data_IF_570271386377
#
_entry.id   IF_570271386377
#
_cell.length_a   1.000
_cell.length_b   1.000
_cell.length_c   1.000
_cell.angle_alpha   90.00
_cell.angle_beta   90.00
_cell.angle_gamma   90.00
#
_symmetry.space_group_name_H-M   'P 1'
#
loop_
_entity.id
_entity.type
_entity.pdbx_description
1 polymer ?
#
# COMPACT_ATOMS: atom_id res chain seq x y z
N UNK A 1 4.29 -1.77 34.20
CA UNK A 1 3.12 -1.83 33.43
C UNK A 1 2.49 -3.08 34.51
N UNK A 2 1.45 -3.82 34.67
CA UNK A 2 1.09 -4.65 34.78
C UNK A 2 0.04 -5.55 33.62
N UNK A 3 0.83 -6.65 33.06
CA UNK A 3 0.64 -7.73 32.46
C UNK A 3 -1.11 -7.80 32.52
N UNK A 4 -2.32 -7.49 31.52
CA UNK A 4 -3.39 -7.91 31.50
C UNK A 4 -3.59 -9.36 30.98
N UNK A 5 -3.78 -10.33 31.40
CA UNK A 5 -4.21 -11.58 30.61
C UNK A 5 -5.55 -11.32 30.73
N UNK A 6 -6.28 -11.81 29.10
CA UNK A 6 -7.55 -12.28 28.84
C UNK A 6 -7.20 -13.48 28.29
N UNK A 7 -8.54 -14.43 28.37
CA UNK A 7 -8.79 -15.85 27.79
C UNK A 7 -9.28 -15.19 26.67
N UNK A 8 -9.36 -16.46 25.71
CA UNK A 8 -9.48 -16.12 23.95
C UNK A 8 -11.50 -16.56 24.29
N UNK A 9 -11.90 -15.45 24.16
CA UNK A 9 -13.47 -15.96 24.08
C UNK A 9 -14.75 -16.12 22.91
N UNK A 10 -13.21 -16.52 21.56
CA UNK A 10 -14.07 -16.99 20.74
C UNK A 10 -13.99 -18.33 19.93
N UNK A 11 -14.91 -18.71 19.13
CA UNK A 11 -14.85 -20.03 18.62
C UNK A 11 -14.36 -20.44 17.81
N UNK A 12 -13.30 -19.45 17.29
CA UNK A 12 -12.30 -20.11 16.17
C UNK A 12 -11.22 -21.36 16.74
N UNK A 13 -10.13 -22.44 15.56
CA UNK A 13 -10.20 -23.12 15.92
C UNK A 13 -11.05 -24.35 16.54
N UNK A 14 -10.28 -25.17 17.24
CA UNK A 14 -10.74 -26.52 17.82
C UNK A 14 -10.36 -26.78 19.39
N UNK A 15 -11.19 -27.28 20.02
CA UNK A 15 -11.29 -27.92 21.28
C UNK A 15 -10.23 -28.28 21.53
N UNK A 16 -9.14 -29.01 22.87
CA UNK A 16 -8.41 -30.25 22.57
C UNK A 16 -8.99 -30.86 23.83
N UNK A 17 -9.85 -31.76 23.84
CA UNK A 17 -11.35 -32.30 24.49
C UNK A 17 -10.58 -33.48 24.90
N UNK A 18 -9.29 -33.90 24.11
CA UNK A 18 -8.91 -35.62 24.76
C UNK A 18 -7.74 -35.62 24.47
N UNK A 19 -6.78 -36.61 25.15
CA UNK A 19 -5.63 -36.79 25.63
C UNK A 19 -5.49 -37.49 24.55
N UNK A 20 -5.98 -37.93 23.28
CA UNK A 20 -5.87 -38.26 21.97
C UNK A 20 -5.40 -36.99 21.15
N UNK A 21 -6.44 -36.15 21.44
CA UNK A 21 -6.09 -34.78 20.37
C UNK A 21 -4.65 -34.47 20.75
N UNK A 22 -4.12 -34.25 22.72
CA UNK A 22 -3.42 -33.67 22.67
C UNK A 22 -2.11 -34.25 22.25
N UNK A 23 -2.15 -36.18 21.92
CA UNK A 23 -0.97 -36.46 21.87
C UNK A 23 -0.67 -36.62 19.87
N UNK A 24 -1.83 -36.37 19.34
CA UNK A 24 -1.91 -35.79 17.71
C UNK A 24 -1.42 -34.48 17.57
N UNK A 25 -1.28 -33.48 18.73
CA UNK A 25 -1.19 -32.38 18.32
C UNK A 25 0.69 -32.45 18.82
N UNK A 26 1.11 -33.21 20.02
CA UNK A 26 2.11 -33.34 20.26
C UNK A 26 3.01 -34.05 19.05
N UNK A 27 2.49 -34.88 18.82
CA UNK A 27 3.18 -35.62 16.69
C UNK A 27 3.29 -34.02 16.02
N UNK A 28 2.14 -33.71 15.83
CA UNK A 28 2.19 -32.83 14.79
C UNK A 28 2.95 -31.46 14.61
N UNK A 29 3.27 -30.78 16.32
CA UNK A 29 4.29 -30.00 15.96
C UNK A 29 5.64 -30.19 17.23
N UNK A 30 5.74 -31.72 16.90
CA UNK A 30 7.19 -32.08 17.46
C UNK A 30 7.43 -32.05 18.75
N UNK A 31 6.42 -31.68 19.62
CA UNK A 31 6.62 -30.86 21.30
C UNK A 31 5.98 -31.90 22.15
N UNK A 32 6.28 -32.77 23.40
CA UNK A 32 5.75 -33.45 23.73
C UNK A 32 5.38 -32.40 25.11
N UNK A 33 5.77 -31.32 25.35
CA UNK A 33 5.58 -30.17 26.22
C UNK A 33 3.90 -30.05 26.02
N UNK A 34 3.35 -30.36 24.81
CA UNK A 34 1.57 -29.87 24.62
C UNK A 34 0.95 -31.02 25.43
N UNK A 35 1.34 -32.48 25.53
CA UNK A 35 1.31 -33.30 26.00
C UNK A 35 1.25 -33.12 27.38
N UNK A 36 2.10 -32.93 27.87
CA UNK A 36 2.39 -33.19 30.14
C UNK A 36 2.02 -31.77 30.00
N UNK A 37 1.12 -30.49 29.77
CA UNK A 37 1.28 -29.40 30.00
C UNK A 37 -0.07 -29.31 30.99
N UNK A 38 -0.05 -28.99 32.26
CA UNK A 38 -0.96 -28.53 32.82
C UNK A 38 -1.95 -27.57 33.04
N UNK A 39 -0.72 -26.47 32.18
CA UNK A 39 -2.20 -25.19 31.35
C UNK A 39 -3.09 -25.39 30.49
N UNK A 40 -3.12 -26.67 29.66
CA UNK A 40 -4.04 -27.26 28.35
C UNK A 40 -4.93 -27.93 29.35
N UNK A 41 -6.67 -27.39 28.77
CA UNK A 41 -7.06 -28.41 29.46
C UNK A 41 -8.18 -28.41 28.16
N UNK A 42 -9.28 -29.19 28.69
CA UNK A 42 -10.39 -29.53 27.47
C UNK A 42 -11.30 -28.22 27.05
N UNK A 43 -11.15 -27.23 27.48
CA UNK A 43 -11.67 -25.94 27.05
C UNK A 43 -10.78 -25.22 26.21
N UNK A 44 -8.77 -25.56 26.21
CA UNK A 44 -8.25 -25.20 25.67
C UNK A 44 -8.94 -24.89 24.26
N UNK A 45 -8.63 -23.75 23.71
CA UNK A 45 -8.39 -24.49 21.99
C UNK A 45 -7.37 -23.91 20.86
N UNK A 46 -6.80 -24.82 19.93
CA UNK A 46 -5.91 -24.60 19.17
C UNK A 46 -6.57 -23.55 18.25
N UNK A 47 -5.48 -22.52 17.89
CA UNK A 47 -5.41 -21.76 16.64
C UNK A 47 -4.16 -22.02 15.60
N UNK A 48 -4.53 -22.84 14.67
CA UNK A 48 -3.75 -22.61 12.96
C UNK A 48 -3.73 -22.18 12.38
N UNK A 49 -2.16 -21.73 11.65
CA UNK A 49 -2.67 -21.12 10.69
C UNK A 49 -3.10 -19.59 10.59
N UNK A 50 -2.56 -18.89 11.69
CA UNK A 50 -2.70 -17.74 11.87
C UNK A 50 -2.17 -16.63 11.10
N UNK A 51 -1.36 -16.80 9.87
CA UNK A 51 -0.83 -16.23 9.12
C UNK A 51 -1.90 -16.25 8.03
N UNK A 52 -2.66 -14.99 7.78
CA UNK A 52 -3.65 -15.14 6.42
C UNK A 52 -3.56 -15.52 5.12
N UNK A 53 -2.20 -15.22 5.03
CA UNK A 53 -1.47 -15.89 3.38
C UNK A 53 -1.96 -17.19 3.44
N UNK A 54 -1.26 -17.86 4.51
CA UNK A 54 -1.09 -19.14 4.78
C UNK A 54 -2.42 -20.08 4.94
N UNK A 55 -3.54 -19.33 5.80
CA UNK A 55 -4.44 -19.63 5.94
C UNK A 55 -5.35 -20.08 4.55
N UNK A 56 -5.77 -18.55 3.65
CA UNK A 56 -6.50 -18.28 2.72
C UNK A 56 -5.67 -19.96 1.70
N UNK A 57 -4.52 -19.89 1.10
CA UNK A 57 -4.10 -20.90 0.61
C UNK A 57 -4.20 -22.38 1.02
N UNK A 58 -4.47 -22.55 1.82
CA UNK A 58 -4.66 -23.65 2.46
C UNK A 58 -6.70 -24.29 2.47
N UNK A 59 -7.19 -23.10 1.88
CA UNK A 59 -8.84 -23.52 1.74
C UNK A 59 -8.79 -23.21 -0.01
N UNK A 60 -8.30 -22.24 -0.41
CA UNK A 60 -8.45 -22.08 -2.08
C UNK A 60 -6.93 -21.75 -2.59
N UNK A 61 -6.25 -22.99 -2.57
CA UNK A 61 -4.82 -22.74 -3.44
C UNK A 61 -4.92 -22.98 -4.38
N UNK A 62 -5.72 -22.83 -5.34
CA UNK A 62 -5.62 -22.09 -6.51
C UNK A 62 -5.88 -20.87 -7.40
N UNK A 63 -6.14 -19.92 -6.42
CA UNK A 63 -6.24 -18.73 -6.36
C UNK A 63 -4.76 -17.70 -5.93
N UNK A 64 -4.60 -16.91 -7.03
CA UNK A 64 -3.24 -16.03 -6.39
C UNK A 64 -3.74 -14.83 -5.99
N UNK A 65 -2.58 -14.63 -4.69
CA UNK A 65 -2.99 -13.62 -3.58
C UNK A 65 -2.53 -12.14 -4.03
N UNK A 66 -3.12 -11.18 -3.64
CA UNK A 66 -2.50 -9.90 -4.28
C UNK A 66 -0.84 -9.68 -2.75
N UNK A 67 -0.35 -8.64 -3.42
CA UNK A 67 0.71 -8.37 -2.32
C UNK A 67 0.46 -7.40 -1.24
N UNK A 68 -0.73 -7.09 -1.40
CA UNK A 68 -1.27 -6.20 -0.24
C UNK A 68 -2.18 -6.11 0.57
N UNK A 69 -2.78 -7.11 1.75
CA UNK A 69 -3.52 -7.95 2.09
C UNK A 69 -3.78 -5.98 3.15
N UNK A 70 -5.21 -6.08 2.98
CA UNK A 70 -5.82 -5.06 4.00
C UNK A 70 -6.92 -4.85 5.63
N UNK A 71 -6.00 -4.67 6.34
CA UNK A 71 -7.34 -4.50 7.83
C UNK A 71 -7.97 -3.33 7.96
N UNK A 72 -9.27 -3.67 8.14
CA UNK A 72 -10.24 -2.59 8.65
C UNK A 72 -11.19 -2.77 9.77
N UNK A 73 -11.45 -1.79 9.82
CA UNK A 73 -12.36 -1.99 11.45
C UNK A 73 -13.69 -1.09 11.25
N UNK A 74 -14.38 -2.57 11.23
CA UNK A 74 -15.86 -2.32 11.23
C UNK A 74 -16.77 -2.99 12.26
N UNK A 75 -17.95 -1.95 13.03
CA UNK A 75 -19.01 -2.99 13.43
C UNK A 75 -18.20 -3.34 14.78
N UNK A 76 -16.88 -2.25 15.09
CA UNK A 76 -16.07 -2.65 16.02
C UNK A 76 -15.18 -4.23 16.08
N UNK A 77 -15.51 -4.59 15.21
CA UNK A 77 -14.37 -5.70 15.10
C UNK A 77 -13.33 -5.45 14.00
N UNK A 78 -12.55 -6.05 13.69
CA UNK A 78 -11.03 -6.17 12.91
C UNK A 78 -11.31 -6.88 12.14
N UNK A 79 -11.27 -6.72 10.70
CA UNK A 79 -11.53 -7.63 9.45
C UNK A 79 -10.18 -7.63 8.47
N UNK A 80 -9.90 -8.53 7.77
CA UNK A 80 -8.77 -8.33 7.01
C UNK A 80 -9.36 -8.42 5.85
N UNK A 81 -9.42 -7.64 4.60
CA UNK A 81 -9.22 -8.10 3.33
C UNK A 81 -8.24 -8.21 2.37
N UNK A 82 -8.52 -9.13 1.70
CA UNK A 82 -7.24 -9.68 0.80
C UNK A 82 -8.28 -10.19 -0.61
N UNK A 83 -7.78 -9.49 -1.71
CA UNK A 83 -7.67 -9.67 -3.34
C UNK A 83 -7.17 -10.86 -3.31
N UNK A 84 -8.01 -11.61 -4.26
CA UNK A 84 -7.17 -12.31 -5.18
C UNK A 84 -8.03 -12.66 -6.69
N UNK A 85 -6.98 -13.50 -7.24
CA UNK A 85 -7.01 -13.20 -8.63
C UNK A 85 -7.28 -15.06 -9.06
N UNK A 86 -8.15 -14.89 -10.32
CA UNK A 86 -8.03 -16.30 -10.94
C UNK A 86 -6.81 -15.86 -12.25
N UNK A 87 -5.95 -16.63 -12.40
CA UNK A 87 -4.81 -16.89 -13.67
C UNK A 87 -4.85 -18.20 -14.54
N UNK A 88 -4.33 -17.54 -15.62
CA UNK A 88 -3.89 -19.00 -16.65
C UNK A 88 -2.83 -18.06 -17.51
N UNK A 89 -1.95 -19.00 -17.84
CA UNK A 89 -1.16 -19.08 -19.36
C UNK A 89 -1.51 -19.29 -20.65
N UNK A 90 -2.74 -19.75 -20.73
CA UNK A 90 -3.64 -20.13 -21.86
C UNK A 90 -4.47 -19.50 -22.67
N UNK A 91 -4.24 -18.17 -22.69
CA UNK A 91 -4.94 -16.61 -23.21
C UNK A 91 -4.42 -16.49 -24.21
N UNK A 92 -4.99 -16.96 -25.71
CA UNK A 92 -4.03 -16.56 -27.23
C UNK A 92 -3.55 -15.53 -27.10
N UNK A 93 -2.50 -14.76 -27.73
CA UNK A 93 -1.87 -13.30 -27.86
C UNK A 93 -1.94 -12.34 -26.88
N UNK A 94 -1.90 -12.96 -25.65
CA UNK A 94 -1.50 -12.31 -24.85
C UNK A 94 -0.23 -12.29 -24.15
N UNK A 95 0.54 -11.25 -23.93
CA UNK A 95 1.72 -10.89 -22.76
C UNK A 95 2.01 -11.55 -21.81
N UNK A 96 2.53 -12.65 -21.51
CA UNK A 96 3.01 -13.12 -19.98
C UNK A 96 3.67 -12.35 -18.98
N UNK A 97 3.07 -12.68 -18.04
CA UNK A 97 3.48 -11.71 -17.12
C UNK A 97 4.03 -12.44 -15.72
N UNK A 98 5.43 -12.26 -15.04
CA UNK A 98 5.71 -13.19 -14.22
C UNK A 98 4.67 -13.65 -13.01
N UNK A 99 4.66 -14.61 -12.80
CA UNK A 99 3.87 -14.78 -11.59
C UNK A 99 2.35 -14.76 -11.75
N UNK A 100 1.32 -14.19 -12.83
CA UNK A 100 0.26 -14.50 -13.17
C UNK A 100 0.03 -14.64 -14.10
N UNK A 101 0.52 -15.16 -15.06
CA UNK A 101 0.36 -15.58 -16.54
C UNK A 101 0.45 -14.85 -17.91
N UNK A 102 -0.90 -14.56 -18.52
CA UNK A 102 -1.26 -14.19 -19.38
C UNK A 102 -2.27 -13.59 -19.33
N UNK A 103 -3.41 -14.39 -18.42
CA UNK A 103 -4.93 -13.58 -18.27
C UNK A 103 -5.10 -13.74 -16.46
N UNK A 104 -5.18 -12.62 -15.82
CA UNK A 104 -5.48 -12.30 -14.37
C UNK A 104 -6.43 -11.36 -14.72
N UNK A 105 -7.73 -11.94 -13.44
CA UNK A 105 -9.13 -10.85 -13.16
C UNK A 105 -8.89 -10.98 -11.73
N UNK A 106 -9.15 -10.06 -10.94
CA UNK A 106 -9.58 -10.13 -9.75
C UNK A 106 -11.19 -9.98 -9.08
N UNK A 107 -11.21 -11.30 -9.68
CA UNK A 107 -12.60 -12.39 -9.16
C UNK A 107 -12.62 -12.44 -8.22
N UNK A 108 -12.15 -12.22 -6.75
CA UNK A 108 -12.45 -12.99 -5.25
C UNK A 108 -11.76 -11.44 -4.47
N UNK A 109 -12.76 -11.38 -3.67
CA UNK A 109 -12.60 -10.85 -2.20
C UNK A 109 -12.46 -11.37 -1.02
N UNK A 110 -11.72 -11.59 -0.37
CA UNK A 110 -11.42 -12.58 0.75
C UNK A 110 -11.77 -11.48 1.76
N UNK A 111 -13.18 -11.62 2.89
CA UNK A 111 -12.80 -11.41 3.93
C UNK A 111 -12.83 -12.22 5.30
N UNK A 112 -11.47 -11.46 6.05
CA UNK A 112 -10.92 -12.69 7.09
C UNK A 112 -11.44 -12.06 8.57
N UNK A 113 -11.99 -12.79 9.65
CA UNK A 113 -12.25 -12.60 11.03
C UNK A 113 -10.75 -12.50 11.74
N UNK A 114 -10.20 -11.20 11.79
CA UNK A 114 -9.01 -11.13 12.81
C UNK A 114 -9.15 -11.89 14.34
N UNK A 115 -10.06 -11.92 14.46
CA UNK A 115 -10.04 -12.40 15.69
C UNK A 115 -10.71 -13.98 15.79
N UNK A 116 -11.54 -14.37 15.22
CA UNK A 116 -11.89 -15.56 15.09
C UNK A 116 -11.38 -16.70 13.92
N UNK A 117 -10.85 -15.85 12.75
CA UNK A 117 -9.74 -16.39 11.69
C UNK A 117 -11.31 -17.25 10.71
N UNK A 118 -12.41 -16.74 11.03
CA UNK A 118 -13.60 -17.39 9.54
C UNK A 118 -13.30 -16.47 8.56
N UNK A 119 -13.39 -16.90 7.32
CA UNK A 119 -13.07 -16.30 5.72
C UNK A 119 -14.42 -16.70 4.97
N UNK A 120 -14.57 -15.40 4.57
CA UNK A 120 -15.95 -15.32 3.73
C UNK A 120 -15.31 -15.09 1.89
N UNK A 121 -15.45 -15.70 1.31
CA UNK A 121 -14.99 -15.52 -0.39
C UNK A 121 -16.41 -15.12 -1.07
N UNK A 122 -15.54 -13.44 -1.86
CA UNK A 122 -16.93 -12.71 -2.53
C UNK A 122 -16.68 -12.84 -3.94
N UNK A 123 -17.18 -13.46 -4.79
CA UNK A 123 -17.01 -13.03 -6.57
C UNK A 123 -17.16 -11.54 -6.88
N UNK A 124 -16.05 -10.95 -6.82
CA UNK A 124 -16.13 -9.59 -7.81
C UNK A 124 -16.07 -9.42 -8.61
N UNK A 125 -15.87 -10.09 -9.78
CA UNK A 125 -16.10 -10.69 -10.94
C UNK A 125 -16.80 -11.19 -11.87
N UNK A 126 -18.14 -11.52 -11.46
CA UNK A 126 -19.30 -12.37 -11.82
C UNK A 126 -18.97 -13.08 -13.22
N UNK A 127 -18.17 -12.41 -14.44
CA UNK A 127 -18.45 -12.20 -15.87
C UNK A 127 -17.02 -13.10 -15.53
N UNK A 128 -16.24 -13.92 -14.52
CA UNK A 128 -14.85 -14.31 -15.58
C UNK A 128 -15.60 -16.15 -15.28
N UNK A 129 -14.96 -16.60 -16.28
CA UNK A 129 -15.11 -17.95 -16.65
C UNK A 129 -14.33 -19.34 -15.37
N UNK A 130 -13.47 -18.61 -14.64
CA UNK A 130 -12.84 -19.27 -13.88
C UNK A 130 -13.30 -19.31 -12.92
N UNK A 131 -13.68 -18.35 -12.44
CA UNK A 131 -14.29 -18.08 -10.91
C UNK A 131 -15.62 -18.90 -11.12
N UNK A 132 -16.64 -18.69 -11.87
CA UNK A 132 -17.75 -19.40 -12.22
C UNK A 132 -17.26 -21.12 -12.05
N UNK A 133 -16.47 -21.40 -12.87
CA UNK A 133 -16.14 -23.00 -12.36
C UNK A 133 -15.85 -23.56 -11.38
N UNK A 134 -15.29 -22.72 -10.89
CA UNK A 134 -14.54 -22.98 -9.15
C UNK A 134 -15.88 -23.15 -8.08
N UNK A 135 -17.05 -21.62 -8.37
CA UNK A 135 -18.29 -21.80 -7.90
C UNK A 135 -18.99 -22.94 -7.98
N UNK A 136 -18.96 -23.34 -9.66
CA UNK A 136 -19.75 -25.07 -9.50
C UNK A 136 -19.25 -26.02 -9.08
N UNK A 137 -17.73 -26.15 -8.80
CA UNK A 137 -17.43 -27.27 -8.18
C UNK A 137 -17.48 -26.95 -6.67
N UNK A 138 -17.39 -25.92 -5.77
CA UNK A 138 -17.26 -25.93 -4.38
C UNK A 138 -18.81 -24.38 -4.44
N UNK A 139 -20.23 -24.98 -4.49
CA UNK A 139 -21.10 -24.04 -4.57
C UNK A 139 -21.39 -23.50 -3.53
N UNK A 140 -20.94 -23.81 -2.14
CA UNK A 140 -20.89 -23.52 -0.97
C UNK A 140 -19.80 -22.12 -0.38
N UNK A 141 -19.00 -22.25 -1.16
CA UNK A 141 -17.34 -21.83 -0.67
C UNK A 141 -17.70 -20.25 -1.10
N UNK A 142 -18.28 -19.87 -2.28
CA UNK A 142 -18.52 -18.50 -2.85
C UNK A 142 -19.87 -17.83 -2.63
N UNK A 143 -19.69 -16.91 -2.50
CA UNK A 143 -20.93 -15.57 -2.19
C UNK A 143 -20.89 -14.29 -2.76
N UNK A 144 -22.15 -14.08 -3.12
CA UNK A 144 -22.25 -13.13 -4.54
C UNK A 144 -21.27 -11.83 -3.62
N UNK A 145 -20.41 -10.53 -4.40
CA UNK A 145 -20.40 -9.37 -3.89
C UNK A 145 -21.66 -8.68 -3.08
N UNK A 146 -22.63 -8.65 -3.72
CA UNK A 146 -23.83 -8.38 -3.50
C UNK A 146 -24.22 -8.77 -1.91
N UNK A 147 -23.84 -9.61 -1.23
CA UNK A 147 -24.38 -10.24 -0.04
C UNK A 147 -23.28 -9.80 1.24
N UNK A 148 -22.19 -8.72 0.96
CA UNK A 148 -20.85 -8.83 1.50
C UNK A 148 -21.64 -7.49 2.13
N UNK A 149 -21.09 -7.43 3.45
CA UNK A 149 -22.00 -5.91 4.23
C UNK A 149 -21.64 -4.56 3.88
N UNK A 150 -23.00 -3.87 3.69
CA UNK A 150 -22.14 -2.59 2.75
C UNK A 150 -21.18 -1.39 3.57
N UNK A 151 -20.98 -1.98 4.87
CA UNK A 151 -19.39 -0.94 5.67
C UNK A 151 -18.59 -1.46 5.31
N UNK A 152 -18.37 -2.86 5.10
CA UNK A 152 -17.39 -3.70 4.22
C UNK A 152 -17.29 -3.00 2.89
N UNK A 153 -18.34 -3.20 2.20
CA UNK A 153 -18.17 -2.75 0.56
C UNK A 153 -17.38 -1.22 0.71
N UNK A 154 -17.30 -0.17 1.60
CA UNK A 154 -17.18 1.03 1.42
C UNK A 154 -15.38 1.29 2.05
N UNK A 155 -15.13 0.13 1.92
CA UNK A 155 -13.49 -0.11 2.36
C UNK A 155 -12.45 -0.91 1.26
N UNK A 156 -13.34 -1.59 0.39
CA UNK A 156 -12.68 -1.82 -0.99
C UNK A 156 -12.53 -1.13 -1.64
N UNK A 157 -10.84 -1.47 -2.26
CA UNK A 157 -10.04 0.01 -3.04
C UNK A 157 -9.67 -1.59 -4.28
N UNK A 158 -8.99 -0.78 -5.26
CA UNK A 158 -8.42 -0.71 -6.03
C UNK A 158 -7.31 -1.99 -6.02
N UNK A 159 -6.81 -3.18 -6.30
CA UNK A 159 -5.72 -3.71 -5.83
C UNK A 159 -4.41 -3.55 -7.03
N UNK A 160 -3.31 -3.29 -5.90
CA UNK A 160 -1.90 -2.92 -5.97
C UNK A 160 -1.29 -3.88 -7.43
N UNK A 161 -1.54 -5.15 -7.25
CA UNK A 161 -0.62 -6.02 -8.36
C UNK A 161 -1.18 -5.78 -9.30
N UNK A 162 -2.96 -5.99 -9.49
CA UNK A 162 -3.03 -6.14 -10.80
C UNK A 162 -3.16 -4.40 -11.43
N UNK A 163 -3.15 -3.08 -11.04
CA UNK A 163 -2.47 -1.90 -11.26
C UNK A 163 -1.45 -2.25 -11.43
N UNK A 164 -0.42 -2.47 -10.97
CA UNK A 164 0.86 -2.43 -11.03
C UNK A 164 1.14 -3.48 -12.77
N UNK A 165 0.46 -4.48 -12.84
CA UNK A 165 0.57 -4.96 -13.79
C UNK A 165 -0.32 -4.15 -15.34
N UNK A 166 -1.08 -3.73 -15.20
CA UNK A 166 -1.72 -2.31 -15.69
C UNK A 166 -1.00 -1.21 -16.34
N UNK A 167 -0.40 -0.71 -15.12
CA UNK A 167 0.38 0.28 -15.40
C UNK A 167 1.55 -0.11 -16.56
N UNK A 168 2.12 -0.83 -15.88
CA UNK A 168 3.11 -1.99 -16.67
C UNK A 168 2.82 -1.84 -18.33
N UNK A 169 1.88 -2.71 -18.39
CA UNK A 169 1.26 -2.92 -20.13
C UNK A 169 1.13 -1.97 -20.66
N UNK A 170 0.22 -0.44 -19.75
CA UNK A 170 -0.26 0.95 -20.39
C UNK A 170 1.22 1.07 -20.89
N UNK A 171 2.09 1.50 -20.29
CA UNK A 171 3.47 1.88 -20.39
C UNK A 171 3.78 1.94 -21.93
N UNK A 172 3.85 0.54 -22.79
CA UNK A 172 4.01 0.20 -24.38
C UNK A 172 2.55 0.78 -25.11
N UNK A 173 1.10 0.32 -24.54
CA UNK A 173 -0.05 -0.20 -25.15
C UNK A 173 -0.78 1.95 -25.01
N UNK A 174 0.06 2.78 -24.52
CA UNK A 174 -0.96 3.90 -24.93
C UNK A 174 -0.05 4.93 -26.29
N UNK A 175 0.83 4.12 -27.16
CA UNK A 175 1.11 4.86 -28.17
C UNK A 175 0.19 4.36 -28.90
N UNK A 176 -0.56 5.33 -29.75
CA UNK A 176 -1.78 5.51 -30.95
C UNK A 176 -0.91 4.97 -31.96
N UNK A 177 0.18 5.58 -32.70
CA UNK A 177 0.43 5.81 -33.73
C UNK A 177 1.19 4.09 -34.24
N UNK A 178 0.96 3.47 -34.77
CA UNK A 178 1.46 1.89 -35.37
C UNK A 178 2.78 2.11 -35.68
N UNK A 179 3.60 3.50 -36.23
CA UNK A 179 4.82 3.50 -36.37
C UNK A 179 5.57 3.59 -35.47
N UNK A 180 5.26 5.02 -34.16
CA UNK A 180 5.78 5.14 -33.00
C UNK A 180 5.58 4.00 -32.15
N UNK A 181 4.66 3.21 -32.49
CA UNK A 181 4.62 1.82 -31.53
C UNK A 181 5.57 0.76 -31.80
N UNK A 182 5.59 0.64 -33.11
CA UNK A 182 6.58 -0.66 -33.11
C UNK A 182 8.02 -0.44 -32.99
N UNK A 183 8.13 0.78 -33.26
CA UNK A 183 9.54 1.30 -32.82
C UNK A 183 9.78 1.63 -31.62
N UNK A 184 8.65 1.62 -30.64
CA UNK A 184 9.15 1.84 -28.85
C UNK A 184 9.68 3.50 -28.79
N UNK A 185 9.27 4.66 -29.45
CA UNK A 185 9.94 5.69 -29.86
C UNK A 185 9.34 6.60 -28.12
N UNK A 186 7.82 6.35 -28.03
CA UNK A 186 7.75 6.97 -26.88
C UNK A 186 7.10 5.84 -25.93
N UNK A 187 8.07 5.16 -25.49
CA UNK A 187 7.55 4.07 -24.60
C UNK A 187 7.46 4.98 -22.71
N UNK A 188 6.84 4.54 -22.37
CA UNK A 188 6.98 4.99 -20.90
C UNK A 188 8.28 4.44 -20.17
N UNK A 189 8.31 3.86 -18.54
CA UNK A 189 8.34 3.21 -18.06
C UNK A 189 7.65 3.84 -16.43
N UNK A 190 7.87 2.73 -15.51
CA UNK A 190 7.89 2.86 -14.49
C UNK A 190 9.34 3.60 -13.41
N UNK A 191 9.32 4.46 -12.78
CA UNK A 191 10.12 5.23 -12.46
C UNK A 191 11.16 4.31 -11.14
N UNK A 192 12.73 4.20 -11.25
CA UNK A 192 13.23 3.78 -10.11
C UNK A 192 13.58 4.32 -9.19
N UNK A 193 13.55 4.24 -7.72
CA UNK A 193 14.33 5.47 -6.66
C UNK A 193 14.99 4.06 -5.98
N UNK A 194 16.25 5.02 -5.95
CA UNK A 194 17.32 4.14 -4.93
C UNK A 194 17.00 2.49 -5.19
N UNK A 195 17.65 2.44 -7.17
CA UNK A 195 17.19 1.15 -7.76
C UNK A 195 16.61 0.10 -7.17
N UNK A 196 15.10 0.84 -7.00
CA UNK A 196 13.77 -0.34 -6.92
C UNK A 196 12.35 0.86 -7.50
N UNK A 197 11.95 -0.09 -8.21
CA UNK A 197 10.74 0.23 -9.26
C UNK A 197 9.91 1.05 -8.10
N UNK A 198 9.29 2.13 -8.64
CA UNK A 198 8.28 2.68 -7.44
C UNK A 198 7.01 1.26 -7.63
N UNK A 199 6.55 1.27 -6.13
CA UNK A 199 5.59 0.81 -5.85
C UNK A 199 4.23 1.80 -6.04
N UNK A 200 3.40 1.80 -6.53
CA UNK A 200 1.45 2.25 -6.64
C UNK A 200 1.22 2.38 -5.02
N UNK A 201 0.89 3.63 -4.70
CA UNK A 201 0.34 4.19 -3.52
C UNK A 201 -1.08 4.94 -3.19
N UNK A 202 -1.58 4.53 -2.26
CA UNK A 202 -2.86 4.83 -1.97
C UNK A 202 -3.30 6.85 -2.14
N UNK A 203 -4.00 7.38 -2.41
CA UNK A 203 -4.57 8.81 -1.81
C UNK A 203 -5.68 8.75 -2.10
N UNK A 204 -6.36 10.21 -1.40
CA UNK A 204 -7.20 11.06 -1.62
C UNK A 204 -7.04 12.03 -2.39
N UNK A 205 -7.75 12.25 -3.59
CA UNK A 205 -7.26 13.42 -4.26
C UNK A 205 -8.81 13.97 -4.90
N UNK A 206 -8.73 15.49 -5.43
CA UNK A 206 -9.66 16.09 -6.30
C UNK A 206 -9.17 15.50 -8.08
N UNK A 207 -9.45 14.18 -8.71
CA UNK A 207 -8.82 14.72 -9.86
C UNK A 207 -9.18 15.51 -10.67
N UNK A 208 -8.64 16.08 -11.78
CA UNK A 208 -8.90 16.81 -12.74
C UNK A 208 -9.90 17.02 -13.57
N UNK A 209 -10.82 17.90 -13.51
CA UNK A 209 -12.25 17.96 -13.81
C UNK A 209 -13.37 17.42 -12.78
N UNK A 210 -12.80 16.23 -11.86
CA UNK A 210 -13.96 16.14 -10.91
C UNK A 210 -14.14 17.13 -10.24
N UNK A 211 -15.56 17.03 -9.39
CA UNK A 211 -16.35 17.96 -8.28
C UNK A 211 -15.69 17.17 -6.85
N UNK A 212 -15.93 16.37 -6.13
CA UNK A 212 -14.97 15.68 -5.60
C UNK A 212 -13.97 14.74 -5.15
N UNK A 213 -13.68 14.62 -4.06
CA UNK A 213 -12.16 13.85 -3.67
C UNK A 213 -12.67 12.81 -3.86
N UNK A 214 -11.52 11.42 -4.50
CA UNK A 214 -11.92 10.46 -4.39
C UNK A 214 -10.44 9.23 -3.86
N UNK A 215 -10.69 7.91 -3.57
CA UNK A 215 -10.01 7.45 -2.85
C UNK A 215 -9.35 6.98 -4.26
N UNK A 216 -8.19 6.86 -4.44
CA UNK A 216 -7.24 6.93 -6.14
C UNK A 216 -6.07 5.71 -5.60
N UNK A 217 -5.54 4.96 -6.76
CA UNK A 217 -4.39 4.26 -6.71
C UNK A 217 -3.76 4.58 -7.47
N UNK A 218 -2.18 5.84 -7.33
CA UNK A 218 -1.89 6.40 -8.41
C UNK A 218 -0.12 5.83 -8.57
N UNK A 219 0.15 5.88 -10.10
CA UNK A 219 1.58 5.46 -10.35
C UNK A 219 2.17 6.69 -11.31
N UNK A 220 3.38 7.58 -11.05
CA UNK A 220 4.00 7.84 -12.40
C UNK A 220 4.46 7.38 -13.20
N UNK A 221 4.85 8.06 -14.29
CA UNK A 221 5.87 7.53 -15.66
C UNK A 221 6.57 8.51 -16.31
N UNK A 222 7.81 7.99 -16.53
CA UNK A 222 8.61 8.40 -17.19
C UNK A 222 8.69 8.36 -18.71
N UNK A 223 9.26 8.61 -19.57
CA UNK A 223 10.06 8.57 -20.33
C UNK A 223 11.07 7.28 -20.66
N UNK A 224 11.22 5.86 -21.56
CA UNK A 224 11.96 4.69 -21.69
C UNK A 224 13.41 5.91 -21.29
N UNK A 225 14.35 5.30 -20.70
CA UNK A 225 15.73 5.93 -20.02
C UNK A 225 15.74 7.81 -19.90
N UNK A 226 14.51 7.94 -19.66
CA UNK A 226 15.01 9.21 -19.27
C UNK A 226 14.20 9.80 -17.90
N UNK A 227 14.78 10.77 -17.09
CA UNK A 227 14.38 10.99 -15.84
C UNK A 227 13.15 11.96 -15.50
N UNK A 228 12.60 12.93 -16.57
CA UNK A 228 11.42 13.63 -16.13
C UNK A 228 10.36 12.81 -16.39
N UNK A 229 9.07 13.44 -15.91
CA UNK A 229 8.15 12.78 -16.00
C UNK A 229 7.77 12.86 -16.97
N UNK A 230 6.35 12.20 -17.57
CA UNK A 230 5.66 12.36 -18.82
C UNK A 230 4.19 12.31 -18.00
N UNK A 231 3.49 10.99 -17.36
CA UNK A 231 2.60 10.91 -17.33
C UNK A 231 1.94 10.53 -15.58
N UNK A 232 1.31 10.30 -15.11
CA UNK A 232 0.58 9.67 -14.20
C UNK A 232 -0.66 8.56 -14.73
N UNK A 233 -0.65 7.57 -14.20
CA UNK A 233 -1.91 7.05 -13.75
C UNK A 233 -2.82 6.53 -12.70
N UNK A 234 -3.90 6.88 -12.31
CA UNK A 234 -5.06 6.23 -11.28
C UNK A 234 -5.76 5.29 -11.45
N UNK A 235 -6.43 4.51 -10.79
CA UNK A 235 -7.01 3.59 -10.38
C UNK A 235 -8.24 4.19 -9.44
N UNK A 236 -9.62 4.31 -9.66
CA UNK A 236 -10.36 5.05 -8.69
C UNK A 236 -10.89 3.32 -7.87
N UNK A 237 -11.03 3.92 -6.73
CA UNK A 237 -12.04 3.10 -5.94
C UNK A 237 -13.05 3.29 -5.25
N UNK A 238 -13.90 4.43 -5.56
CA UNK A 238 -15.07 4.88 -4.87
C UNK A 238 -16.07 3.96 -5.56
N UNK A 239 -17.33 4.52 -5.41
CA UNK A 239 -19.11 4.26 -6.05
C UNK A 239 -18.71 3.28 -6.93
N UNK A 240 -19.16 4.02 -7.99
CA UNK A 240 -19.83 3.46 -9.74
C UNK A 240 -17.90 3.66 -10.53
N UNK A 241 -17.48 4.40 -9.93
CA UNK A 241 -16.33 4.85 -10.43
C UNK A 241 -14.98 3.64 -10.28
N UNK A 242 -15.64 3.01 -9.43
CA UNK A 242 -14.82 1.79 -8.37
C UNK A 242 -13.81 0.90 -10.32
N UNK A 243 -12.94 0.76 -10.24
CA UNK A 243 -12.11 0.02 -11.49
C UNK A 243 -11.88 0.82 -12.41
N UNK A 244 -12.27 2.23 -12.69
CA UNK A 244 -12.04 3.29 -13.95
C UNK A 244 -10.34 3.81 -13.73
N UNK A 245 -9.62 3.24 -14.96
CA UNK A 245 -8.17 3.42 -15.36
C UNK A 245 -8.27 4.92 -15.55
N UNK A 246 -7.50 5.70 -15.17
CA UNK A 246 -7.20 6.86 -16.19
C UNK A 246 -5.40 7.71 -16.10
N UNK A 247 -5.50 8.02 -17.38
CA UNK A 247 -3.91 8.20 -17.65
C UNK A 247 -3.75 9.46 -17.74
N UNK A 248 -2.97 10.96 -17.19
CA UNK A 248 -2.99 12.28 -17.76
C UNK A 248 -1.73 12.35 -18.18
N UNK A 249 -1.52 12.87 -18.92
CA UNK A 249 -0.37 12.82 -19.55
C UNK A 249 0.08 14.78 -19.36
N UNK A 250 1.20 14.84 -19.58
CA UNK A 250 2.05 15.84 -18.88
C UNK A 250 2.60 17.05 -20.76
N UNK A 251 2.38 17.70 -20.59
CA UNK A 251 2.66 18.70 -22.13
C UNK A 251 4.21 18.51 -22.77
N UNK A 252 4.50 17.91 -23.40
CA UNK A 252 6.10 17.99 -23.85
C UNK A 252 6.92 18.58 -23.86
N UNK A 253 6.56 19.89 -24.16
CA UNK A 253 7.51 21.38 -24.44
C UNK A 253 7.89 21.71 -22.65
N UNK A 254 7.15 21.36 -21.74
CA UNK A 254 7.29 21.81 -20.07
C UNK A 254 7.83 20.53 -19.69
N UNK A 255 9.00 20.64 -19.08
CA UNK A 255 9.94 19.86 -18.43
C UNK A 255 9.50 19.70 -16.83
N UNK A 256 9.26 18.62 -16.69
CA UNK A 256 8.43 18.17 -14.97
C UNK A 256 9.57 17.19 -14.31
N UNK A 257 9.98 17.45 -13.52
CA UNK A 257 10.79 16.80 -12.70
C UNK A 257 10.63 15.66 -12.51
N UNK A 258 11.05 14.21 -12.92
CA UNK A 258 10.54 12.72 -12.07
C UNK A 258 11.28 12.64 -10.93
N UNK A 259 10.82 11.43 -10.70
CA UNK A 259 10.71 11.22 -8.92
C UNK A 259 12.67 10.73 -8.89
N UNK A 260 13.28 10.39 -9.50
CA UNK A 260 14.90 10.19 -9.69
C UNK A 260 15.31 11.75 -9.75
N UNK A 261 15.46 12.17 -10.52
CA UNK A 261 15.88 14.50 -10.08
C UNK A 261 15.45 14.70 -9.06
N UNK A 262 14.92 14.50 -8.04
CA UNK A 262 13.87 14.93 -6.90
C UNK A 262 14.95 14.28 -5.95
N UNK A 263 14.88 13.13 -6.31
CA UNK A 263 15.84 12.59 -5.42
C UNK A 263 17.98 12.99 -5.21
N UNK A 264 18.03 13.18 -6.50
CA UNK A 264 19.39 13.69 -6.78
C UNK A 264 19.48 14.62 -6.63
N UNK A 265 18.71 15.58 -6.51
CA UNK A 265 18.30 16.84 -5.83
C UNK A 265 18.31 17.05 -4.77
N UNK A 266 17.51 16.37 -3.82
CA UNK A 266 17.63 16.17 -2.18
C UNK A 266 19.08 15.97 -2.18
N UNK A 267 19.86 15.14 -2.66
CA UNK A 267 20.99 14.08 -2.40
C UNK A 267 22.66 15.50 -2.73
N UNK A 268 22.04 16.29 -3.60
CA UNK A 268 22.84 17.36 -3.36
C UNK A 268 22.58 18.61 -2.54
N UNK A 269 21.74 18.68 -1.94
CA UNK A 269 21.09 19.74 -1.10
C UNK A 269 22.50 19.68 0.45
N UNK A 270 22.94 20.46 0.40
CA UNK A 270 23.83 20.77 1.28
C UNK A 270 23.26 20.99 2.88
N UNK A 271 22.09 21.10 3.53
CA UNK A 271 21.61 21.16 4.55
C UNK A 271 21.43 19.48 4.42
N UNK A 272 20.16 19.25 3.92
CA UNK A 272 19.81 17.42 3.72
C UNK A 272 21.11 16.64 3.69
N UNK A 273 21.80 16.63 2.85
CA UNK A 273 23.22 16.05 2.86
C UNK A 273 24.41 15.89 3.69
N UNK A 274 24.32 17.01 4.81
CA UNK A 274 24.77 17.46 6.06
C UNK A 274 24.24 16.52 7.00
N UNK A 275 22.67 16.91 7.04
CA UNK A 275 21.67 16.01 8.59
C UNK A 275 21.91 14.28 8.02
N UNK A 276 21.44 14.46 6.73
CA UNK A 276 21.51 12.41 6.58
C UNK A 276 22.98 11.95 7.07
N UNK A 277 24.08 12.31 6.74
CA UNK A 277 25.43 11.93 7.31
C UNK A 277 25.75 11.97 8.82
N UNK A 278 25.42 13.42 9.46
CA UNK A 278 25.30 13.28 10.73
C UNK A 278 24.62 12.11 11.47
N UNK A 279 23.45 11.70 11.11
CA UNK A 279 22.78 10.88 11.21
C UNK A 279 23.05 9.54 10.90
N UNK A 280 23.20 8.78 9.96
CA UNK A 280 24.15 7.65 8.84
C UNK A 280 25.38 7.68 9.78
N UNK A 281 25.40 7.57 10.91
CA UNK A 281 27.15 7.21 12.07
C UNK A 281 26.61 5.63 13.03
N UNK A 282 27.68 5.22 13.18
CA UNK A 282 27.87 4.64 14.50
C UNK A 282 26.55 4.86 15.10
N UNK A 283 25.46 3.58 15.72
CA UNK A 283 24.82 3.52 16.26
C UNK A 283 23.23 3.98 16.20
N UNK A 284 23.16 5.01 14.89
CA UNK A 284 21.70 5.21 14.11
C UNK A 284 22.05 4.60 12.32
N UNK A 285 20.97 4.22 12.04
CA UNK A 285 20.96 4.43 10.65
C UNK A 285 19.82 4.93 10.21
N UNK A 286 19.44 5.85 8.75
CA UNK A 286 18.60 6.73 8.30
C UNK A 286 17.96 5.86 7.20
N UNK A 287 16.81 6.01 7.12
CA UNK A 287 15.84 5.26 6.30
C UNK A 287 15.39 6.39 5.83
N UNK A 288 15.06 6.08 4.53
CA UNK A 288 14.85 7.00 3.39
C UNK A 288 13.46 6.69 2.67
N UNK A 289 11.79 7.26 3.13
CA UNK A 289 11.28 6.85 2.98
C UNK A 289 10.92 6.71 1.55
N UNK A 290 9.44 6.19 1.06
CA UNK A 290 8.77 6.31 0.05
C UNK A 290 8.41 7.65 -0.85
N UNK A 291 9.16 7.82 -1.99
CA UNK A 291 8.51 9.29 -2.18
C UNK A 291 7.31 9.78 -2.59
N UNK A 292 6.44 10.44 -2.47
CA UNK A 292 5.30 10.81 -2.85
C UNK A 292 5.09 12.14 -3.97
N UNK A 293 4.90 11.71 -5.12
CA UNK A 293 4.88 12.47 -6.31
C UNK A 293 3.16 12.92 -5.72
N UNK A 294 2.84 13.94 -5.92
CA UNK A 294 1.20 14.68 -5.74
C UNK A 294 1.30 15.63 -6.43
N UNK A 295 0.01 15.23 -8.11
CA UNK A 295 -0.28 16.20 -7.96
C UNK A 295 -1.33 17.51 -7.49
N UNK A 296 -1.28 18.63 -8.06
CA UNK A 296 -1.60 19.99 -7.12
C UNK A 296 -2.10 20.66 -8.51
N UNK A 297 -3.36 20.59 -9.30
CA UNK A 297 -3.70 21.60 -10.28
C UNK A 297 -2.55 21.15 -11.26
N UNK A 298 -2.11 22.32 -11.95
CA UNK A 298 -1.43 22.45 -12.77
C UNK A 298 0.25 21.92 -12.49
N UNK A 299 0.41 21.49 -10.73
CA UNK A 299 1.79 21.54 -10.28
C UNK A 299 1.73 20.68 -9.75
N UNK A 300 2.89 20.06 -9.21
CA UNK A 300 3.54 18.44 -8.65
C UNK A 300 4.49 18.80 -7.53
N UNK A 301 3.96 18.20 -6.44
CA UNK A 301 4.85 18.72 -5.07
C UNK A 301 5.40 16.67 -4.61
N UNK A 302 6.41 17.19 -4.65
CA UNK A 302 6.93 15.73 -4.04
C UNK A 302 7.19 15.36 -2.57
N UNK A 303 7.22 14.58 -2.05
CA UNK A 303 7.15 14.34 -0.63
C UNK A 303 8.08 13.17 -0.01
N UNK A 304 9.40 13.53 0.72
CA UNK A 304 9.85 12.01 1.48
C UNK A 304 9.48 12.35 2.78
N UNK A 305 9.39 11.26 3.11
CA UNK A 305 9.58 11.22 4.72
C UNK A 305 11.32 10.45 4.68
N UNK A 306 11.45 11.10 6.22
CA UNK A 306 12.87 10.56 6.46
C UNK A 306 12.97 10.25 8.24
N UNK A 307 13.47 8.28 8.12
CA UNK A 307 13.34 8.20 9.43
C UNK A 307 14.59 7.97 9.75
N UNK A 308 15.09 7.71 11.59
CA UNK A 308 15.78 7.48 11.95
C UNK A 308 15.71 6.05 12.86
N UNK A 309 16.27 5.01 13.18
CA UNK A 309 16.52 3.92 13.61
C UNK A 309 17.82 4.11 14.27
N UNK A 310 17.79 3.86 15.68
CA UNK A 310 18.38 3.34 16.46
C UNK A 310 19.36 1.49 15.66
N UNK A 311 20.56 1.13 15.60
CA UNK A 311 21.14 0.41 15.49
C UNK A 311 20.49 -1.26 16.69
N UNK A 312 20.44 -1.10 17.65
CA UNK A 312 19.39 -1.58 19.00
C UNK A 312 18.38 -1.31 18.90
N UNK A 313 17.54 -0.20 18.48
CA UNK A 313 15.97 -0.26 18.12
C UNK A 313 15.73 -1.10 16.78
N UNK A 314 14.75 -1.65 17.00
CA UNK A 314 13.60 -2.00 16.08
C UNK A 314 12.51 -1.42 15.32
N UNK A 315 12.09 0.35 15.81
CA UNK A 315 11.28 1.01 15.37
C UNK A 315 11.96 2.36 14.93
N UNK A 316 11.87 2.17 13.56
CA UNK A 316 12.21 4.08 13.00
C UNK A 316 11.33 4.47 13.45
N UNK A 317 11.73 5.93 13.81
CA UNK A 317 10.91 7.37 14.03
C UNK A 317 11.11 8.30 12.81
N UNK A 318 9.92 8.91 12.29
CA UNK A 318 10.07 10.05 11.60
C UNK A 318 10.70 10.92 12.35
N UNK A 319 11.83 11.83 11.74
CA UNK A 319 12.35 12.97 12.09
C UNK A 319 12.35 13.64 11.01
N UNK A 320 12.41 13.98 10.21
CA UNK A 320 11.89 14.98 8.89
C UNK A 320 11.16 14.49 7.82
N UNK A 321 10.73 14.91 7.16
CA UNK A 321 10.04 15.69 5.70
C UNK A 321 10.22 16.41 5.01
N UNK A 322 10.88 16.00 3.70
CA UNK A 322 11.38 16.59 2.69
C UNK A 322 10.31 16.77 1.57
N UNK A 323 10.37 18.40 1.50
CA UNK A 323 8.92 18.39 0.04
C UNK A 323 10.10 19.28 -0.81
N UNK A 324 10.02 18.62 -2.15
CA UNK A 324 10.33 19.43 -3.31
C UNK A 324 9.34 19.99 -3.94
N UNK A 325 9.03 21.09 -4.53
CA UNK A 325 8.45 22.28 -5.12
C UNK A 325 9.22 22.66 -6.07
N UNK A 326 9.10 22.84 -7.55
CA UNK A 326 9.83 23.14 -8.62
C UNK A 326 11.44 23.01 -8.47
N UNK A 327 11.99 23.90 -7.90
CA UNK A 327 13.51 24.48 -7.56
C UNK A 327 13.91 24.03 -6.20
N UNK A 328 12.98 24.62 -5.43
CA UNK A 328 13.33 24.01 -4.23
C UNK A 328 12.81 23.05 -3.36
N UNK A 329 13.94 22.71 -2.30
CA UNK A 329 13.93 21.82 -1.31
C UNK A 329 13.84 22.38 0.20
N UNK A 330 12.73 22.04 0.63
CA UNK A 330 12.73 22.22 2.02
C UNK A 330 12.80 20.66 2.70
N UNK A 331 13.23 20.58 3.90
CA UNK A 331 13.47 19.55 4.62
C UNK A 331 13.31 19.94 6.85
N UNK A 332 11.62 19.94 7.07
CA UNK A 332 11.49 20.11 8.17
C UNK A 332 10.79 19.07 9.14
N UNK A 333 10.62 19.20 10.27
CA UNK A 333 10.23 18.31 11.30
C UNK A 333 8.86 17.40 10.99
N UNK A 334 8.05 18.44 10.22
CA UNK A 334 6.91 17.85 9.79
C UNK A 334 6.20 18.86 8.13
N UNK A 335 5.67 18.03 7.47
CA UNK A 335 4.96 18.48 6.57
C UNK A 335 4.12 19.82 6.36
N UNK A 336 3.70 20.39 7.33
CA UNK A 336 3.28 21.69 7.39
C UNK A 336 4.51 22.94 7.27
N UNK A 337 5.57 22.27 8.27
CA UNK A 337 6.62 23.42 8.51
C UNK A 337 7.74 23.43 6.64
N UNK A 338 7.75 22.47 6.49
CA UNK A 338 8.50 22.22 4.99
C UNK A 338 7.32 22.64 4.01
N UNK A 339 5.99 22.44 4.23
CA UNK A 339 5.08 23.49 3.61
C UNK A 339 4.95 25.05 4.12
N UNK A 340 5.38 25.59 4.69
CA UNK A 340 5.26 27.07 5.12
C UNK A 340 6.67 27.70 4.37
N UNK A 341 7.98 26.88 4.27
CA UNK A 341 9.19 27.05 4.09
C UNK A 341 9.27 27.40 2.51
N UNK A 342 8.22 26.32 1.64
CA UNK A 342 8.40 27.12 0.27
C UNK A 342 7.37 27.79 0.16
N UNK A 343 6.55 27.70 0.56
CA UNK A 343 5.10 28.57 0.36
C UNK A 343 4.88 30.17 0.97
N UNK A 344 5.60 30.40 2.24
CA UNK A 344 5.67 31.41 3.02
C UNK A 344 4.66 30.69 3.99
N UNK A 345 4.63 31.54 5.28
CA UNK A 345 4.24 31.45 6.94
C UNK A 345 2.49 32.55 6.38
N UNK A 346 2.20 33.12 5.67
CA UNK A 346 1.23 33.68 5.25
C UNK A 346 0.14 32.93 4.97
N UNK A 347 0.60 31.77 3.90
CA UNK A 347 0.13 31.02 3.31
C UNK A 347 -0.46 29.82 4.39
N UNK A 348 -0.29 29.46 5.16
CA UNK A 348 -0.45 28.55 6.29
C UNK A 348 -1.61 29.17 7.10
N UNK A 349 -1.30 30.63 7.40
CA UNK A 349 -2.30 30.93 8.49
C UNK A 349 -3.16 31.64 8.28
N UNK A 350 -3.37 31.45 6.58
CA UNK A 350 -4.90 31.90 5.99
C UNK A 350 -5.67 30.71 6.06
N UNK A 351 -5.00 29.15 5.86
CA UNK A 351 -5.64 28.27 6.34
C UNK A 351 -6.03 27.84 7.84
N UNK A 352 -5.56 28.49 8.76
CA UNK A 352 -5.94 28.15 10.07
C UNK A 352 -6.49 28.92 10.23
N UNK A 353 -6.79 29.99 9.71
CA UNK A 353 -8.17 31.16 10.22
C UNK A 353 -9.33 30.75 9.71
N UNK A 354 -9.51 30.15 8.49
CA UNK A 354 -10.37 29.57 7.98
C UNK A 354 -11.66 28.44 8.65
N UNK A 355 -10.70 27.40 9.15
CA UNK A 355 -11.24 26.40 10.02
C UNK A 355 -12.24 26.95 11.40
N UNK A 356 -12.07 28.26 12.41
CA UNK A 356 -12.81 29.06 12.85
C UNK A 356 -13.94 29.27 12.87
N UNK A 357 -14.31 29.87 11.45
CA UNK A 357 -15.71 30.18 10.72
C UNK A 357 -16.10 29.89 10.07
N UNK A 358 -17.40 28.52 10.46
CA UNK A 358 -18.53 28.47 9.84
C UNK A 358 -19.54 29.53 10.80
N UNK A 359 -19.30 30.31 9.43
CA UNK A 359 -20.73 31.28 9.12
C UNK A 359 -20.51 31.83 8.03
N UNK A 360 -21.78 31.63 6.85
CA UNK A 360 -21.72 32.04 5.99
C UNK A 360 -21.73 33.90 5.44
N UNK A 361 -21.64 34.51 3.81
CA UNK A 361 -21.41 35.08 3.85
C UNK A 361 -20.81 36.65 3.28
N UNK A 362 -20.56 37.53 2.89
CA UNK A 362 -20.69 38.07 1.58
C UNK A 362 -19.42 37.92 0.33
N UNK A 363 -19.47 37.91 -0.64
CA UNK A 363 -18.45 38.19 -1.77
C UNK A 363 -18.05 39.28 -1.90
N UNK A 364 -17.01 40.16 -2.26
CA UNK A 364 -16.44 41.08 -2.56
C UNK A 364 -14.80 40.81 -3.11
N UNK A 365 -14.51 40.76 -4.54
CA UNK A 365 -13.86 40.89 -5.56
C UNK A 365 -12.56 41.46 -5.11
N UNK A 366 -11.31 41.13 -6.08
CA UNK A 366 -10.47 41.66 -6.93
C UNK A 366 -9.14 42.32 -5.85
N UNK A 367 -7.97 41.58 -6.30
CA UNK A 367 -6.63 42.47 -6.79
C UNK A 367 -5.75 41.15 -7.19
N UNK A 368 -5.45 41.35 -8.16
CA UNK A 368 -4.07 40.83 -8.76
C UNK A 368 -2.75 40.87 -8.00
N UNK A 369 -1.97 39.71 -7.38
CA UNK A 369 -0.97 39.57 -7.34
C UNK A 369 0.02 38.05 -7.32
N UNK A 370 0.26 37.23 -8.70
CA UNK A 370 0.31 36.01 -8.77
C UNK A 370 1.28 35.33 -7.40
N UNK A 371 0.66 34.80 -6.47
CA UNK A 371 1.11 34.22 -5.69
C UNK A 371 0.53 32.95 -5.92
N UNK A 372 0.60 31.87 -5.84
CA UNK A 372 0.00 30.35 -6.49
C UNK A 372 -0.31 29.99 -5.00
N UNK A 373 -1.11 30.71 -4.18
CA UNK A 373 -1.47 30.21 -3.32
C UNK A 373 -2.33 28.45 -3.06
N UNK A 374 -1.74 27.72 -2.37
CA UNK A 374 -2.28 26.11 -1.96
C UNK A 374 -4.04 26.80 -1.54
N UNK A 375 -5.09 25.79 -2.19
CA UNK A 375 -6.00 26.07 -1.83
C UNK A 375 -6.38 25.07 -0.51
N UNK A 376 -7.28 25.34 0.34
CA UNK A 376 -7.18 24.50 1.74
C UNK A 376 -7.94 23.52 1.88
N UNK A 377 -8.38 23.32 0.45
CA UNK A 377 -8.82 21.38 0.37
C UNK A 377 -7.67 20.24 -0.28
N UNK A 378 -6.47 21.11 -0.62
CA UNK A 378 -5.62 20.91 -1.35
C UNK A 378 -4.20 20.67 0.08
N UNK A 379 -4.33 21.52 0.58
CA UNK A 379 -3.60 21.57 1.98
C UNK A 379 -3.84 20.18 2.95
N UNK A 380 -5.33 20.41 3.36
CA UNK A 380 -6.01 19.03 4.07
C UNK A 380 -5.98 17.79 3.07
N UNK A 381 -5.78 17.93 1.86
CA UNK A 381 -5.82 16.54 1.20
C UNK A 381 -4.19 15.97 1.33
N UNK A 382 -3.41 16.73 1.17
CA UNK A 382 -2.18 16.27 1.44
C UNK A 382 -1.64 16.27 2.37
N UNK A 383 -2.26 16.96 3.79
CA UNK A 383 -2.22 16.48 4.67
C UNK A 383 -2.45 15.25 5.37
N UNK A 384 -3.81 14.31 4.78
CA UNK A 384 -4.21 13.25 5.24
C UNK A 384 -3.80 12.18 4.97
N UNK A 385 -3.16 12.37 3.51
CA UNK A 385 -2.59 11.56 2.62
C UNK A 385 -1.22 11.16 3.13
N UNK A 386 -0.33 12.38 3.72
CA UNK A 386 0.97 12.23 4.24
C UNK A 386 0.88 11.17 5.31
N UNK A 387 -0.42 11.25 6.14
CA UNK A 387 -0.12 10.61 8.15
C UNK A 387 -0.28 9.06 7.56
N UNK A 388 -1.34 9.31 6.38
CA UNK A 388 -2.17 7.43 6.39
C UNK A 388 -0.58 7.02 5.68
N UNK A 389 -0.06 7.53 4.50
CA UNK A 389 1.35 6.70 3.89
C UNK A 389 2.43 6.47 4.78
N UNK A 390 2.42 7.56 5.88
CA UNK A 390 3.65 7.78 7.42
C UNK A 390 3.26 6.26 8.43
N UNK A 391 1.54 6.13 8.37
CA UNK A 391 1.14 4.84 9.20
C UNK A 391 1.71 3.85 8.37
N UNK A 392 0.80 3.67 6.99
CA UNK A 392 1.88 2.47 6.53
C UNK A 392 3.00 2.04 6.14
N UNK A 393 3.90 2.96 5.97
CA UNK A 393 5.13 2.69 5.92
C UNK A 393 5.31 2.52 7.47
N UNK A 394 5.39 2.92 8.46
CA UNK A 394 5.52 2.33 9.47
C UNK A 394 5.13 0.94 10.08
N UNK A 395 3.96 0.41 9.54
CA UNK A 395 3.32 -0.93 9.53
C UNK A 395 4.14 -1.84 8.68
N UNK A 396 4.92 -1.34 7.34
CA UNK A 396 5.63 -2.09 6.70
C UNK A 396 6.80 -2.21 7.19
N UNK A 397 7.53 -1.42 7.80
CA UNK A 397 8.87 -1.33 8.43
C UNK A 397 9.07 -2.37 10.11
N UNK A 398 7.60 -2.69 10.57
CA UNK A 398 7.57 -3.75 11.45
C UNK A 398 7.30 -5.02 10.95
N UNK A 399 6.57 -4.81 9.64
CA UNK A 399 6.26 -6.11 9.08
C UNK A 399 7.74 -7.04 8.57
N UNK A 400 8.72 -5.66 7.74
CA UNK A 400 9.71 -6.19 7.25
C UNK A 400 10.57 -6.61 8.48
N UNK A 401 11.02 -5.66 9.28
CA UNK A 401 11.58 -6.21 11.21
C UNK A 401 11.17 -7.72 11.47
N UNK A 402 10.43 -7.87 11.46
CA UNK A 402 9.66 -9.10 11.79
C UNK A 402 9.95 -10.59 10.87
N UNK A 403 10.22 -10.05 9.72
CA UNK A 403 10.68 -10.99 8.39
C UNK A 403 12.44 -11.22 8.47
N UNK A 404 13.03 -10.60 8.77
CA UNK A 404 14.54 -10.67 9.57
C UNK A 404 14.69 -11.75 10.60
N UNK A 405 13.66 -11.29 11.20
CA UNK A 405 13.97 -12.05 12.35
C UNK A 405 13.71 -13.62 12.56
N UNK A 406 12.62 -13.59 11.52
CA UNK A 406 11.97 -15.33 11.44
C UNK A 406 13.62 -15.93 10.19
N UNK A 407 13.80 -15.27 9.40
CA UNK A 407 14.80 -15.51 8.63
C UNK A 407 16.40 -15.51 9.84
N UNK A 408 16.88 -14.95 10.43
CA UNK A 408 17.65 -15.25 11.31
C UNK A 408 17.60 -16.28 12.16
N UNK A 409 16.51 -16.78 12.73
CA UNK A 409 15.69 -17.91 13.06
C UNK A 409 15.73 -18.84 12.69
N UNK A 410 15.79 -18.83 11.52
CA UNK A 410 15.39 -19.94 9.96
C UNK A 410 16.83 -20.34 9.82
N UNK A 411 17.98 -19.13 9.65
CA UNK A 411 19.55 -19.45 9.60
C UNK A 411 19.92 -20.27 10.75
N UNK A 412 19.53 -19.72 12.04
CA UNK A 412 20.64 -20.60 13.13
C UNK A 412 19.12 -21.95 13.22
N UNK A 413 18.59 -22.26 12.84
CA UNK A 413 18.00 -23.51 13.27
C UNK A 413 18.52 -24.54 11.78
N UNK A 414 18.89 -23.93 10.52
CA UNK A 414 19.31 -24.47 9.41
C UNK A 414 21.20 -24.87 10.08
N UNK A 415 22.15 -24.19 10.44
CA UNK A 415 23.19 -23.98 11.10
C UNK A 415 22.54 -25.04 12.51
N UNK A 416 22.12 -25.31 13.52
CA UNK A 416 21.98 -26.05 14.49
C UNK A 416 21.34 -28.07 13.83
N UNK A 417 20.98 -27.77 12.20
CA UNK A 417 20.70 -28.71 11.51
C UNK A 417 21.94 -29.47 10.90
N UNK A 418 22.75 -29.02 10.54
CA UNK A 418 24.17 -28.97 9.95
C UNK A 418 25.40 -29.60 10.86
N UNK A 419 25.25 -29.79 12.40
CA UNK A 419 26.32 -30.16 12.72
C UNK A 419 25.87 -31.52 13.55
N UNK A 420 25.42 -32.61 12.86
CA UNK A 420 24.78 -33.85 13.04
C UNK A 420 25.04 -34.89 11.87
N UNK A 421 26.11 -34.83 11.62
CA UNK A 421 26.97 -35.66 10.96
C UNK A 421 28.26 -36.61 11.83
#
# INVERSE_FOLDING_TARGET
EKNVYKNYAGNGGFLVESLIRKALLAARFKTLKILFSQDINSESRVLMYRNITERVLKVVPFLRLDGDPYLVVTEGKMKWIYDAYTVSDRFPYSQTIPRFGNYVRNSVKIVIDAYEGSMDFFIADPNDPIILTWKNVFPELFKELGEMPEDLKKHIRYPSDLFTIQAFIYATYHMKTPQVFYNKEDQWEIPEIDNKMMEPYYMIMKLPGNTTEEYILMLPFTPRGKSNLSAWMVAQSDGENYGHLRAYTFPKQKLIYGPNQIVARINQDAEVSRQISLWDQRGSKVIQGTMLVIPIEESLIYVRPLYLRADAGKIPELKRVIVGYEDTIAMERTLEEALAKIFGQDALQSVARSNDKKKDPPIKTLSSSSNMLLKQSDYRTIKNMFERVMKRQEEMNQKLSHHKEDLKALGKALDSAVVVE
#
